data_IF_453434682100
#
_entry.id   IF_453434682100
#
_cell.length_a   1.000
_cell.length_b   1.000
_cell.length_c   1.000
_cell.angle_alpha   90.00
_cell.angle_beta   90.00
_cell.angle_gamma   90.00
#
_symmetry.space_group_name_H-M   'P 1'
#
loop_
_entity.id
_entity.type
_entity.pdbx_description
1 polymer ?
#
# COMPACT_ATOMS: atom_id res chain seq x y z
N UNK A 1 3.45 -10.93 -1.55
CA UNK A 1 3.95 -11.69 -0.60
C UNK A 1 4.67 -11.38 0.80
N UNK A 2 4.41 -11.58 2.00
CA UNK A 2 5.04 -11.46 3.07
C UNK A 2 5.97 -12.84 3.45
N UNK A 3 7.03 -12.97 4.02
CA UNK A 3 7.38 -13.87 4.66
C UNK A 3 8.79 -13.11 6.04
N UNK A 4 8.74 -13.89 7.01
CA UNK A 4 9.52 -13.24 8.17
C UNK A 4 9.73 -11.41 8.79
N UNK A 5 8.16 -10.51 7.83
CA UNK A 5 8.62 -9.68 8.15
C UNK A 5 8.96 -8.90 7.16
N UNK A 6 9.65 -9.76 5.62
CA UNK A 6 9.99 -8.75 4.73
C UNK A 6 8.95 -8.82 3.50
N UNK A 7 9.02 -7.82 2.98
CA UNK A 7 8.10 -8.03 1.88
C UNK A 7 8.64 -8.45 0.07
N UNK A 8 8.63 -9.48 0.31
CA UNK A 8 8.81 -10.04 -1.13
C UNK A 8 8.58 -9.77 -2.73
N UNK A 9 7.26 -9.29 -2.65
CA UNK A 9 6.31 -9.33 -3.91
C UNK A 9 4.74 -8.55 -3.67
N UNK A 10 4.42 -7.97 -4.77
CA UNK A 10 3.60 -7.03 -4.86
C UNK A 10 2.74 -7.42 -6.24
N UNK A 11 2.11 -7.34 -6.11
CA UNK A 11 0.99 -7.89 -6.98
C UNK A 11 -0.52 -6.87 -7.62
N UNK A 12 -0.20 -6.19 -8.40
CA UNK A 12 -1.18 -5.54 -8.84
C UNK A 12 -2.31 -6.11 -10.22
N UNK A 13 -3.59 -5.85 -9.48
CA UNK A 13 -4.71 -6.96 -10.37
C UNK A 13 -5.98 -5.76 -10.52
N UNK A 14 -6.59 -6.11 -11.71
CA UNK A 14 -8.16 -5.39 -11.55
C UNK A 14 -9.33 -5.90 -10.50
N UNK A 15 -9.86 -5.24 -9.95
CA UNK A 15 -10.70 -5.79 -9.11
C UNK A 15 -12.31 -5.69 -10.18
N UNK A 16 -12.87 -7.45 -10.34
CA UNK A 16 -14.26 -7.08 -10.77
C UNK A 16 -15.42 -7.02 -10.77
N UNK A 17 -16.11 -5.81 -11.32
CA UNK A 17 -17.11 -5.08 -11.00
C UNK A 17 -16.58 -3.23 -10.70
N UNK A 18 -15.44 -3.31 -11.30
CA UNK A 18 -14.68 -1.70 -10.78
C UNK A 18 -14.46 -1.29 -12.17
N UNK A 19 -14.30 -0.19 -12.27
CA UNK A 19 -13.99 0.40 -13.27
C UNK A 19 -12.32 0.90 -13.00
N UNK A 20 -11.82 -0.25 -14.31
CA UNK A 20 -10.04 0.53 -13.88
C UNK A 20 -9.90 2.14 -13.82
N UNK A 21 -8.47 2.14 -13.19
CA UNK A 21 -7.85 3.75 -12.83
C UNK A 21 -7.34 3.62 -14.66
N UNK A 22 -7.20 5.01 -14.91
CA UNK A 22 -6.76 5.54 -15.59
C UNK A 22 -4.87 5.29 -15.96
N UNK A 23 -4.77 5.61 -16.71
CA UNK A 23 -2.93 5.01 -16.65
C UNK A 23 -2.19 6.06 -16.03
N UNK A 24 -2.78 7.30 -15.47
CA UNK A 24 -2.19 8.25 -14.85
C UNK A 24 -1.94 7.68 -13.17
N UNK A 25 -3.46 7.33 -13.00
CA UNK A 25 -3.81 6.80 -11.79
C UNK A 25 -3.50 5.94 -10.86
N UNK A 26 -3.37 4.88 -12.41
CA UNK A 26 -2.55 3.59 -12.00
C UNK A 26 -1.16 3.64 -12.13
N UNK A 27 -0.32 4.38 -12.30
CA UNK A 27 0.87 4.89 -12.37
C UNK A 27 1.07 5.65 -10.92
N UNK A 28 0.49 6.57 -10.39
CA UNK A 28 0.74 7.14 -8.90
C UNK A 28 0.04 5.99 -8.22
N UNK A 29 -0.76 5.38 -8.62
CA UNK A 29 -1.34 4.31 -7.31
C UNK A 29 0.14 2.75 -6.90
N UNK A 30 0.66 2.54 -8.61
CA UNK A 30 2.26 1.68 -7.93
C UNK A 30 2.83 2.71 -7.55
N UNK A 31 3.61 3.73 -7.89
CA UNK A 31 4.34 4.46 -7.09
C UNK A 31 4.04 4.40 -6.01
N UNK A 32 3.00 5.07 -5.62
CA UNK A 32 2.45 5.08 -3.72
C UNK A 32 2.82 3.75 -3.48
N UNK A 33 2.23 2.69 -3.62
CA UNK A 33 2.93 1.09 -3.33
C UNK A 33 3.91 0.66 -2.98
N UNK A 34 4.53 1.15 -4.13
CA UNK A 34 5.64 0.77 -4.28
C UNK A 34 6.90 1.59 -2.78
N UNK A 35 6.80 2.64 -2.92
CA UNK A 35 7.33 3.37 -2.13
C UNK A 35 7.19 3.45 -0.52
N UNK A 36 5.67 2.64 -0.45
CA UNK A 36 5.37 2.97 1.17
C UNK A 36 4.45 1.21 1.59
N UNK A 37 4.67 0.37 1.10
CA UNK A 37 4.35 -0.73 1.00
C UNK A 37 4.64 -1.55 2.75
N UNK A 38 5.88 -1.04 2.71
CA UNK A 38 6.40 -1.81 4.21
C UNK A 38 6.05 -0.92 5.36
N UNK A 39 5.27 0.23 5.19
CA UNK A 39 4.82 1.05 6.02
C UNK A 39 3.49 0.62 6.33
N UNK A 40 2.63 0.43 4.82
CA UNK A 40 1.40 0.28 4.68
C UNK A 40 0.96 -1.48 5.83
N UNK A 41 1.86 -2.28 5.02
CA UNK A 41 1.95 -3.28 5.99
C UNK A 41 2.28 -3.24 7.38
N UNK A 42 2.82 -2.58 8.17
CA UNK A 42 3.15 -2.90 9.58
C UNK A 42 2.06 -2.01 10.30
N UNK A 43 1.32 -1.01 9.33
CA UNK A 43 0.28 -0.14 9.59
C UNK A 43 -1.00 -0.89 9.92
N UNK A 44 -1.18 -2.05 9.27
CA UNK A 44 -1.92 -3.02 9.15
C UNK A 44 -1.68 -4.28 10.29
N UNK A 45 -0.38 -4.55 10.30
CA UNK A 45 0.16 -5.34 11.32
C UNK A 45 -0.40 -4.45 12.88
N UNK A 46 -0.53 -3.50 13.00
CA UNK A 46 -0.55 -2.61 14.59
C UNK A 46 -2.16 -2.22 14.62
N UNK A 47 -2.94 -2.33 13.78
CA UNK A 47 -4.24 -1.83 13.61
C UNK A 47 -4.74 -3.03 13.78
N UNK A 48 -4.73 -3.98 12.76
CA UNK A 48 -5.11 -5.65 12.76
C UNK A 48 -4.82 -7.11 13.54
N UNK A 49 -3.77 -6.91 14.20
CA UNK A 49 -3.09 -7.33 14.87
C UNK A 49 -3.15 -7.37 16.10
N UNK A 50 -2.08 -6.20 16.90
CA UNK A 50 -1.94 -5.65 17.55
C UNK A 50 -3.11 -4.44 18.40
N UNK A 51 -4.52 -4.17 17.46
CA UNK A 51 -4.98 -3.62 18.56
C UNK A 51 -4.54 -1.85 18.53
N UNK A 52 -3.76 -1.65 18.36
CA UNK A 52 -3.13 -0.03 17.79
C UNK A 52 -3.93 0.91 17.53
N UNK A 53 -3.75 2.38 18.11
CA UNK A 53 -4.58 3.03 17.47
C UNK A 53 -3.28 3.76 16.37
N UNK A 54 -3.86 3.42 14.99
CA UNK A 54 -2.99 3.72 14.08
C UNK A 54 -3.24 5.91 13.65
N UNK A 55 -2.44 6.45 13.67
CA UNK A 55 -2.84 7.58 13.32
C UNK A 55 -2.78 8.11 11.06
N UNK A 56 -3.35 8.50 10.90
CA UNK A 56 -2.94 8.76 9.43
C UNK A 56 -1.77 9.78 9.26
N UNK A 57 -1.01 9.37 7.71
CA UNK A 57 0.02 10.08 7.05
C UNK A 57 -0.56 11.25 6.09
N UNK A 58 -0.01 11.88 6.44
CA UNK A 58 -0.12 13.15 4.78
C UNK A 58 1.00 12.98 4.03
N UNK A 59 1.20 12.52 2.79
CA UNK A 59 2.46 12.67 2.22
C UNK A 59 2.10 13.53 1.09
N UNK A 60 2.73 14.65 1.80
CA UNK A 60 2.99 16.06 0.85
C UNK A 60 4.25 16.60 0.10
N UNK A 61 5.09 15.23 -0.14
CA UNK A 61 6.03 15.14 -0.99
C UNK A 61 6.24 14.16 -2.04
N UNK A 62 6.87 14.59 -2.94
CA UNK A 62 7.14 13.94 -4.49
C UNK A 62 7.25 12.36 -3.50
N UNK A 63 7.40 11.15 -4.32
CA UNK A 63 7.59 9.82 -4.15
C UNK A 63 8.68 9.87 -5.18
N UNK A 64 9.93 9.02 -5.03
CA UNK A 64 10.69 8.72 -6.04
C UNK A 64 10.73 7.19 -6.58
#
# INVERSE_FOLDING_TARGET
>A
MLENGQLLEIRFSDTPGKAPLTNIESQYFRELVNNQAMEIVQKWVDFFVLRKNVTPTVIARRLK
#
